data_IF_047284241146
#
_entry.id   IF_047284241146
#
_cell.length_a   1.000
_cell.length_b   1.000
_cell.length_c   1.000
_cell.angle_alpha   90.00
_cell.angle_beta   90.00
_cell.angle_gamma   90.00
#
_symmetry.space_group_name_H-M   'P 1'
#
loop_
_entity.id
_entity.type
_entity.pdbx_description
1 polymer ?
#
# COMPACT_ATOMS: atom_id res chain seq x y z
N UNK A 1 -33.96 24.25 -25.40
CA UNK A 1 -32.69 24.91 -25.28
C UNK A 1 -32.62 24.88 -23.58
N UNK A 2 -31.79 24.37 -22.91
CA UNK A 2 -30.21 24.21 -23.49
C UNK A 2 -29.96 22.94 -21.82
N UNK A 3 -29.60 21.85 -22.35
CA UNK A 3 -27.83 21.18 -21.58
C UNK A 3 -28.19 20.57 -20.19
N UNK A 4 -28.60 18.89 -20.54
CA UNK A 4 -28.23 18.44 -19.26
C UNK A 4 -26.50 18.51 -18.56
N UNK A 5 -26.66 18.31 -17.40
CA UNK A 5 -25.35 17.85 -16.94
C UNK A 5 -25.33 16.23 -16.15
N UNK A 6 -25.20 15.16 -17.09
CA UNK A 6 -24.80 13.53 -16.44
C UNK A 6 -23.59 13.85 -16.50
N UNK A 7 -23.35 13.35 -14.77
CA UNK A 7 -22.03 12.77 -14.20
C UNK A 7 -22.16 12.17 -12.68
N UNK A 8 -21.70 11.19 -12.48
CA UNK A 8 -21.59 10.42 -12.71
C UNK A 8 -21.75 9.13 -11.85
N UNK A 9 -21.87 7.56 -12.39
CA UNK A 9 -22.74 6.18 -12.19
C UNK A 9 -21.38 5.96 -10.90
N UNK A 10 -21.93 6.03 -9.56
CA UNK A 10 -21.51 5.24 -8.41
C UNK A 10 -21.50 3.66 -8.94
N UNK A 11 -21.18 3.26 -9.79
CA UNK A 11 -21.12 1.76 -9.53
C UNK A 11 -20.35 0.98 -8.38
N UNK A 12 -20.88 0.63 -7.49
CA UNK A 12 -20.99 -0.43 -6.98
C UNK A 12 -20.00 -0.85 -6.22
N UNK A 13 -18.99 0.16 -5.57
CA UNK A 13 -17.41 -0.97 -4.89
C UNK A 13 -18.05 -1.73 -3.93
N UNK A 14 -18.58 -2.97 -4.12
CA UNK A 14 -18.85 -4.19 -3.46
C UNK A 14 -17.36 -4.24 -3.72
N UNK A 15 -16.20 -4.76 -2.48
CA UNK A 15 -14.88 -4.59 -2.39
C UNK A 15 -14.87 -6.59 -2.37
N UNK A 16 -14.78 -6.47 -3.54
CA UNK A 16 -14.82 -7.81 -4.31
C UNK A 16 -12.99 -7.80 -3.89
N UNK A 17 -12.69 -8.75 -3.33
CA UNK A 17 -10.89 -9.19 -3.27
C UNK A 17 -10.65 -9.74 -4.87
N UNK A 18 -10.46 -8.44 -5.49
CA UNK A 18 -9.90 -9.22 -6.73
C UNK A 18 -8.30 -9.34 -6.78
N UNK A 19 -7.76 -10.99 -6.92
CA UNK A 19 -6.77 -10.97 -6.34
C UNK A 19 -5.53 -10.61 -7.94
N UNK A 20 -5.86 -9.97 -9.14
CA UNK A 20 -5.21 -9.39 -9.62
C UNK A 20 -4.92 -8.14 -9.67
N UNK A 21 -5.37 -7.27 -8.41
CA UNK A 21 -5.71 -5.57 -8.07
C UNK A 21 -5.02 -5.53 -7.00
N UNK A 22 -5.01 -6.58 -6.07
CA UNK A 22 -5.26 -6.46 -4.44
C UNK A 22 -4.19 -7.40 -4.18
N UNK A 23 -3.20 -7.43 -3.40
CA UNK A 23 -2.60 -8.26 -2.67
C UNK A 23 -2.58 -7.67 -1.22
N UNK A 24 -2.49 -9.06 -0.31
CA UNK A 24 -2.15 -9.03 1.02
C UNK A 24 -1.09 -9.17 1.81
N UNK A 25 -0.86 -8.30 1.95
CA UNK A 25 0.94 -8.32 3.29
C UNK A 25 -0.03 -9.17 4.83
N UNK A 26 0.97 -10.08 5.21
CA UNK A 26 0.42 -11.00 6.71
C UNK A 26 1.79 -10.34 7.28
N UNK A 27 1.53 -10.19 8.14
CA UNK A 27 2.50 -9.70 9.72
C UNK A 27 2.85 -11.14 10.53
N UNK A 28 3.47 -10.62 11.31
CA UNK A 28 4.07 -11.91 12.20
C UNK A 28 3.15 -11.91 13.51
N UNK A 29 2.19 -11.24 13.60
CA UNK A 29 1.19 -11.00 14.61
C UNK A 29 -0.15 -12.04 13.50
N UNK A 30 -0.21 -12.27 12.74
CA UNK A 30 -1.16 -13.06 11.83
C UNK A 30 -2.07 -11.96 11.33
N UNK A 31 -1.89 -10.50 11.42
CA UNK A 31 -2.74 -9.36 10.80
C UNK A 31 -2.48 -9.30 9.45
N UNK A 32 -3.81 -9.31 8.43
CA UNK A 32 -3.49 -9.45 6.58
C UNK A 32 -3.99 -7.63 7.04
N UNK A 33 -3.21 -7.25 6.00
CA UNK A 33 -3.44 -5.86 5.46
C UNK A 33 -3.75 -6.03 3.87
N UNK A 34 -5.29 -6.01 3.53
CA UNK A 34 -5.19 -5.65 1.74
C UNK A 34 -4.57 -3.90 1.46
N UNK A 35 -3.87 -4.03 0.03
CA UNK A 35 -3.42 -3.04 -0.36
C UNK A 35 -3.61 -3.38 -1.98
N UNK A 36 -3.50 -2.12 -2.62
CA UNK A 36 -3.82 -2.15 -3.99
C UNK A 36 -2.20 -2.33 -4.67
N UNK A 37 -2.15 -3.54 -5.80
CA UNK A 37 -1.11 -4.04 -6.08
C UNK A 37 -0.42 -2.44 -6.85
N UNK A 38 -0.46 -1.57 -7.00
CA UNK A 38 -0.05 -0.57 -7.59
C UNK A 38 0.92 -0.19 -6.73
N UNK A 39 0.73 0.34 -5.34
CA UNK A 39 1.02 0.76 -4.31
C UNK A 39 2.78 0.08 -4.16
N UNK A 40 2.81 -1.17 -4.41
CA UNK A 40 3.84 -2.05 -3.88
C UNK A 40 4.59 -2.83 -5.01
N UNK A 41 4.20 -1.89 -6.47
CA UNK A 41 5.03 -2.59 -7.61
C UNK A 41 6.35 -1.43 -7.30
N UNK A 42 6.30 -0.55 -7.00
CA UNK A 42 7.63 0.15 -6.32
C UNK A 42 8.54 -0.48 -5.50
N UNK A 43 8.08 -1.26 -4.85
CA UNK A 43 8.57 -2.58 -3.75
C UNK A 43 9.69 -3.38 -4.79
N UNK A 44 10.66 -3.86 -4.47
CA UNK A 44 11.76 -4.89 -5.57
C UNK A 44 11.50 -5.88 -4.73
N UNK A 45 11.66 -5.71 -3.90
CA UNK A 45 11.62 -7.18 -2.57
C UNK A 45 10.07 -8.04 -3.34
N UNK A 46 9.34 -7.59 -3.20
CA UNK A 46 7.75 -7.57 -3.65
C UNK A 46 7.18 -8.24 -4.98
N UNK A 47 8.01 -7.65 -5.77
CA UNK A 47 7.95 -7.53 -7.38
C UNK A 47 8.09 -9.04 -7.95
N UNK A 48 9.16 -10.08 -7.09
CA UNK A 48 9.59 -10.91 -7.43
C UNK A 48 8.59 -11.69 -7.04
N UNK A 49 7.61 -11.62 -5.74
CA UNK A 49 6.28 -12.41 -5.49
C UNK A 49 5.30 -12.18 -6.12
N UNK A 50 5.00 -10.45 -6.36
CA UNK A 50 4.54 -10.41 -7.55
C UNK A 50 4.38 -10.85 -8.99
N UNK A 51 5.46 -11.40 -9.52
CA UNK A 51 5.36 -12.27 -10.33
C UNK A 51 5.34 -14.25 -10.43
N UNK A 52 5.27 -14.50 -9.02
CA UNK A 52 4.72 -15.60 -9.06
C UNK A 52 3.00 -16.36 -8.71
N UNK A 53 2.49 -14.61 -9.05
CA UNK A 53 0.77 -15.17 -8.74
C UNK A 53 0.40 -15.17 -7.35
N UNK A 54 1.35 -15.02 -6.19
CA UNK A 54 1.08 -15.04 -4.77
C UNK A 54 0.56 -13.73 -4.76
N UNK A 55 -0.62 -13.89 -4.34
CA UNK A 55 -1.07 -12.54 -3.50
C UNK A 55 -1.24 -12.29 -2.07
N UNK A 56 -0.53 -13.19 -1.55
CA UNK A 56 -0.43 -13.15 -0.10
C UNK A 56 1.50 -13.15 0.16
N UNK A 57 1.67 -12.49 0.75
CA UNK A 57 2.87 -12.40 0.91
C UNK A 57 3.21 -12.17 2.67
N UNK A 58 3.99 -12.48 3.10
CA UNK A 58 4.64 -12.90 4.79
C UNK A 58 5.80 -11.79 4.44
N UNK A 59 5.51 -10.73 5.56
CA UNK A 59 6.56 -9.61 5.21
C UNK A 59 7.74 -10.36 7.04
N UNK A 60 7.40 -10.50 7.77
CA UNK A 60 8.51 -10.68 9.19
C UNK A 60 8.67 -9.82 10.07
N UNK A 61 7.34 -9.01 9.85
CA UNK A 61 7.21 -7.33 10.71
C UNK A 61 6.19 -7.39 11.61
N UNK A 62 5.94 -6.85 12.69
CA UNK A 62 4.75 -6.83 13.41
C UNK A 62 3.53 -5.73 12.75
N UNK A 63 2.68 -6.06 13.23
CA UNK A 63 1.26 -5.45 12.35
C UNK A 63 1.67 -3.98 12.55
N UNK A 64 2.05 -3.48 13.80
CA UNK A 64 2.05 -1.73 13.50
C UNK A 64 3.46 -1.25 12.87
N UNK A 65 4.52 -1.59 12.13
CA UNK A 65 5.40 -1.77 11.11
C UNK A 65 4.79 -1.56 10.13
N UNK A 66 3.85 -3.07 9.69
CA UNK A 66 3.29 -3.01 8.52
C UNK A 66 2.55 -1.77 8.03
N UNK A 67 1.46 -1.38 9.03
CA UNK A 67 0.55 -0.59 8.97
C UNK A 67 1.09 0.89 8.78
N UNK A 68 2.21 1.21 9.20
CA UNK A 68 3.36 2.00 9.04
C UNK A 68 3.55 2.42 7.43
N UNK A 69 4.08 1.16 7.06
CA UNK A 69 4.71 0.96 5.75
C UNK A 69 3.75 0.69 4.57
N UNK A 70 2.80 0.22 4.81
CA UNK A 70 1.71 0.25 4.20
C UNK A 70 1.14 2.20 4.05
N UNK A 71 0.88 2.67 5.22
CA UNK A 71 0.63 4.13 4.82
C UNK A 71 1.85 5.12 3.99
N UNK A 72 2.93 4.96 4.50
CA UNK A 72 3.96 5.34 3.59
C UNK A 72 3.84 4.93 2.33
N UNK A 73 3.81 3.59 1.89
CA UNK A 73 3.52 3.66 0.49
C UNK A 73 2.65 3.97 -0.09
N UNK A 74 1.31 4.35 0.15
CA UNK A 74 -0.04 5.04 -0.01
C UNK A 74 0.41 6.89 -0.35
N UNK A 75 1.22 7.26 0.71
CA UNK A 75 1.56 8.45 1.24
C UNK A 75 2.68 9.23 -0.39
N UNK A 76 3.64 7.55 -0.78
CA UNK A 76 4.49 7.89 -1.35
C UNK A 76 3.97 8.29 -2.50
N UNK A 77 3.26 7.44 -2.81
CA UNK A 77 2.52 6.84 -4.80
C UNK A 77 1.37 8.63 -4.77
N UNK A 78 0.86 9.05 -3.87
CA UNK A 78 -0.23 10.17 -3.44
C UNK A 78 0.29 11.42 -3.57
N UNK A 79 1.94 11.53 -3.29
CA UNK A 79 2.06 12.85 -3.33
C UNK A 79 4.10 12.78 -4.35
N UNK A 80 4.00 11.69 -4.80
CA UNK A 80 5.50 11.37 -5.95
C UNK A 80 5.28 12.46 -6.83
N UNK A 81 3.80 12.92 -7.16
CA UNK A 81 4.01 14.29 -8.52
C UNK A 81 3.56 15.39 -8.28
N UNK A 82 3.39 15.49 -6.43
CA UNK A 82 3.21 16.97 -6.12
C UNK A 82 3.69 16.74 -4.60
N UNK A 83 5.18 17.24 -4.68
CA UNK A 83 6.08 17.15 -3.38
C UNK A 83 5.67 18.81 -2.85
N UNK A 84 5.28 19.25 -3.49
CA UNK A 84 5.35 20.85 -2.54
C UNK A 84 3.62 20.87 -1.93
N UNK A 85 2.72 20.27 -1.36
CA UNK A 85 1.70 19.75 -1.25
C UNK A 85 1.93 18.64 -0.31
N UNK A 86 2.89 17.92 0.06
CA UNK A 86 3.05 16.44 0.95
C UNK A 86 2.82 16.90 2.53
N UNK A 87 1.79 16.52 3.08
CA UNK A 87 1.78 16.31 4.20
C UNK A 87 2.80 16.12 5.40
N UNK A 88 3.19 16.55 6.52
CA UNK A 88 4.35 15.90 7.72
C UNK A 88 3.74 14.07 7.93
N UNK A 89 4.42 13.21 7.45
CA UNK A 89 4.80 11.85 7.70
C UNK A 89 5.10 11.64 9.06
N UNK A 90 4.41 11.35 10.04
CA UNK A 90 4.59 11.27 11.48
C UNK A 90 5.17 10.08 11.71
N UNK A 91 6.07 10.04 12.41
CA UNK A 91 6.92 8.47 12.44
C UNK A 91 6.92 8.50 14.55
N UNK A 92 6.82 7.43 14.33
CA UNK A 92 7.01 7.09 16.39
C UNK A 92 8.00 7.02 16.34
N UNK A 93 8.91 7.48 17.09
CA UNK A 93 10.57 7.24 17.41
C UNK A 93 10.81 5.74 17.56
N UNK A 94 9.64 5.36 18.76
CA UNK A 94 10.01 3.81 19.14
C UNK A 94 9.93 2.90 17.86
N UNK A 95 9.35 3.22 16.91
CA UNK A 95 9.23 2.44 15.32
C UNK A 95 10.41 2.97 14.72
N UNK A 96 10.68 3.74 14.47
CA UNK A 96 11.18 4.37 13.19
C UNK A 96 12.59 3.58 13.06
N UNK A 97 13.03 2.78 14.04
CA UNK A 97 13.96 2.16 13.50
C UNK A 97 14.05 0.38 12.76
N UNK A 98 12.64 0.04 13.08
CA UNK A 98 12.37 -1.32 12.76
C UNK A 98 11.18 -0.61 11.20
N UNK A 99 10.58 0.03 11.30
CA UNK A 99 10.12 0.49 10.04
C UNK A 99 10.87 0.73 8.74
N UNK A 100 12.49 1.59 9.11
CA UNK A 100 13.45 1.99 8.61
C UNK A 100 14.33 0.58 7.76
N UNK A 101 14.31 -0.69 8.78
CA UNK A 101 14.79 -2.09 8.06
C UNK A 101 13.97 -2.54 7.12
N UNK A 102 12.08 -2.59 8.18
CA UNK A 102 11.66 -2.68 6.67
C UNK A 102 11.39 -2.33 5.61
N UNK A 103 11.40 -0.81 5.12
CA UNK A 103 11.63 0.07 4.33
C UNK A 103 12.56 -0.47 3.30
N UNK A 104 13.62 -0.76 3.86
CA UNK A 104 15.36 -1.61 3.22
C UNK A 104 14.58 -2.59 2.58
N UNK A 105 14.24 -3.69 3.63
CA UNK A 105 13.93 -4.53 2.78
C UNK A 105 13.05 -4.77 1.84
N UNK A 106 11.89 -3.93 1.68
CA UNK A 106 10.94 -3.71 0.55
C UNK A 106 11.69 -3.10 -0.77
N UNK A 107 13.12 -2.56 -0.38
CA UNK A 107 13.52 -1.72 -1.65
C UNK A 107 14.66 -2.82 -2.37
N UNK A 108 15.55 -3.79 -1.63
CA UNK A 108 16.64 -4.90 -1.85
C UNK A 108 15.85 -5.50 -2.81
#
# INVERSE_FOLDING_TARGET
>A
MSKKPTKPNAKDTNTQFDPSVMIKLVSTDGMEFIVDRRCVIPAKALKKQLESEETTIDLGFSAEIVEKLVQYLYYKMRYDHDPDNRPQFHIEPSIALNLMVAAHYLQT
#
